data_IF_004833489672
#
_entry.id   IF_004833489672
#
_cell.length_a   1.000
_cell.length_b   1.000
_cell.length_c   1.000
_cell.angle_alpha   90.00
_cell.angle_beta   90.00
_cell.angle_gamma   90.00
#
_symmetry.space_group_name_H-M   'P 1'
#
loop_
_entity.id
_entity.type
_entity.pdbx_description
1 polymer ?
#
# COMPACT_ATOMS: atom_id res chain seq x y z
N UNK A 1 -27.92 -31.85 -52.71
CA UNK A 1 -26.45 -31.10 -52.25
C UNK A 1 -26.03 -30.02 -52.61
N UNK A 2 -25.73 -28.88 -51.40
CA UNK A 2 -25.84 -27.81 -51.45
C UNK A 2 -27.08 -27.21 -50.97
N UNK A 3 -27.58 -26.79 -49.95
CA UNK A 3 -28.50 -26.05 -49.59
C UNK A 3 -27.86 -24.86 -49.00
N UNK A 4 -27.93 -23.54 -50.20
CA UNK A 4 -27.12 -21.89 -49.99
C UNK A 4 -28.40 -21.71 -48.22
N UNK A 5 -26.63 -21.93 -47.49
CA UNK A 5 -27.77 -20.57 -46.35
C UNK A 5 -27.91 -18.90 -46.45
N UNK A 6 -29.01 -18.70 -46.36
CA UNK A 6 -28.92 -17.10 -46.69
C UNK A 6 -28.60 -16.82 -45.27
N UNK A 7 -27.53 -15.83 -45.44
CA UNK A 7 -26.93 -14.83 -43.60
C UNK A 7 -27.99 -13.75 -44.02
N UNK A 8 -28.91 -13.49 -42.77
CA UNK A 8 -28.82 -12.29 -42.77
C UNK A 8 -28.20 -11.60 -41.71
N UNK A 9 -28.37 -10.44 -41.79
CA UNK A 9 -26.75 -9.50 -40.82
C UNK A 9 -27.90 -9.63 -39.76
N UNK A 10 -27.52 -9.70 -38.53
CA UNK A 10 -28.14 -9.30 -37.38
C UNK A 10 -28.27 -7.71 -36.62
N UNK A 11 -29.62 -7.34 -36.42
CA UNK A 11 -29.98 -5.83 -36.24
C UNK A 11 -29.77 -5.05 -35.25
N UNK A 12 -29.17 -4.02 -35.27
CA UNK A 12 -28.48 -3.44 -34.57
C UNK A 12 -28.84 -3.33 -33.03
N UNK A 13 -28.17 -3.44 -31.95
CA UNK A 13 -28.87 -3.66 -30.81
C UNK A 13 -28.78 -2.13 -30.08
N UNK A 14 -29.86 -2.29 -29.54
CA UNK A 14 -30.44 -0.91 -28.85
C UNK A 14 -29.86 -0.78 -27.57
N UNK A 15 -29.26 0.41 -27.28
CA UNK A 15 -28.68 0.11 -25.81
C UNK A 15 -29.93 0.78 -24.76
N UNK A 16 -30.20 -0.34 -23.47
CA UNK A 16 -31.44 -0.05 -22.63
C UNK A 16 -30.51 1.09 -21.38
N UNK A 17 -31.20 1.78 -21.14
CA UNK A 17 -30.72 2.89 -19.83
C UNK A 17 -31.89 2.28 -18.83
N UNK A 18 -30.96 2.51 -18.27
CA UNK A 18 -31.27 2.48 -16.49
C UNK A 18 -32.27 1.67 -16.10
N UNK A 19 -32.31 1.07 -14.80
CA UNK A 19 -33.01 1.20 -13.50
C UNK A 19 -33.92 -0.44 -13.25
N UNK A 20 -33.80 -1.60 -12.64
CA UNK A 20 -34.45 -1.86 -11.60
C UNK A 20 -34.20 -3.04 -11.18
N UNK A 21 -33.36 -3.30 -9.98
CA UNK A 21 -33.22 -4.28 -8.71
C UNK A 21 -34.27 -5.60 -9.48
N UNK A 22 -33.12 -6.89 -9.03
CA UNK A 22 -33.62 -8.32 -8.25
C UNK A 22 -31.87 -8.87 -8.11
N UNK A 23 -32.39 -9.41 -7.03
CA UNK A 23 -31.15 -10.21 -5.92
C UNK A 23 -30.26 -11.31 -6.63
N UNK A 24 -28.96 -11.58 -6.52
CA UNK A 24 -28.23 -12.70 -5.43
C UNK A 24 -27.73 -13.44 -6.60
N UNK A 25 -26.52 -13.32 -5.95
CA UNK A 25 -25.08 -14.58 -6.28
C UNK A 25 -24.14 -14.71 -7.14
N UNK A 26 -23.06 -14.56 -7.26
CA UNK A 26 -21.90 -14.89 -7.84
C UNK A 26 -21.33 -14.04 -8.77
N UNK A 27 -20.26 -13.24 -8.19
CA UNK A 27 -18.83 -13.08 -8.93
C UNK A 27 -18.13 -11.68 -7.83
N UNK A 28 -16.86 -12.14 -7.84
CA UNK A 28 -15.48 -11.50 -7.39
C UNK A 28 -15.81 -10.54 -7.78
N UNK A 29 -15.66 -9.25 -6.78
CA UNK A 29 -15.32 -8.01 -6.53
C UNK A 29 -13.93 -7.45 -7.57
N UNK A 30 -13.73 -7.22 -8.98
CA UNK A 30 -12.86 -6.93 -9.53
C UNK A 30 -13.40 -5.30 -10.13
N UNK A 31 -13.35 -4.40 -8.75
CA UNK A 31 -13.36 -3.14 -9.08
C UNK A 31 -12.53 -2.88 -9.95
N UNK A 32 -13.21 -2.48 -11.32
CA UNK A 32 -12.14 -1.84 -12.77
C UNK A 32 -11.49 -0.07 -12.29
N UNK A 33 -10.61 0.01 -12.50
CA UNK A 33 -9.36 1.47 -12.72
C UNK A 33 -10.50 2.20 -12.95
N UNK A 34 -10.33 3.42 -11.98
CA UNK A 34 -10.71 5.03 -12.11
C UNK A 34 -9.47 5.57 -11.77
N UNK A 35 -8.59 5.40 -12.32
CA UNK A 35 -7.35 6.39 -12.02
C UNK A 35 -7.49 7.77 -11.44
N UNK A 36 -8.01 8.03 -10.40
CA UNK A 36 -8.04 9.22 -9.57
C UNK A 36 -6.64 9.10 -8.65
N UNK A 37 -5.67 9.37 -9.23
CA UNK A 37 -4.14 10.11 -9.11
C UNK A 37 -4.07 11.07 -8.26
N UNK A 38 -5.06 11.81 -7.91
CA UNK A 38 -5.23 13.23 -7.87
C UNK A 38 -5.85 14.15 -6.94
N UNK A 39 -5.99 13.16 -5.42
CA UNK A 39 -6.36 13.70 -4.44
C UNK A 39 -6.28 13.79 -2.87
N UNK A 40 -4.56 13.33 -3.02
CA UNK A 40 -4.28 13.77 -1.50
C UNK A 40 -3.19 14.35 -1.66
N UNK A 41 -3.50 15.90 -1.89
CA UNK A 41 -2.66 17.04 -1.94
C UNK A 41 -2.80 17.66 -0.31
N UNK A 42 -4.29 18.13 -0.28
CA UNK A 42 -4.76 18.60 0.88
C UNK A 42 -5.49 17.84 2.02
N UNK A 43 -5.56 16.62 2.29
CA UNK A 43 -5.74 16.15 3.37
C UNK A 43 -5.03 16.94 4.88
N UNK A 44 -5.57 17.47 5.60
CA UNK A 44 -4.79 18.04 7.05
C UNK A 44 -4.88 16.70 7.72
N UNK A 45 -3.85 15.72 7.50
CA UNK A 45 -3.33 14.94 8.37
C UNK A 45 -3.16 15.08 9.64
N UNK A 46 -3.33 16.41 10.73
CA UNK A 46 -3.43 16.35 12.07
C UNK A 46 -4.37 15.63 12.60
N UNK A 47 -5.65 14.97 12.03
CA UNK A 47 -6.46 14.65 12.75
C UNK A 47 -6.92 12.86 12.76
N UNK A 48 -5.95 12.93 11.33
CA UNK A 48 -6.36 11.15 10.79
C UNK A 48 -5.39 10.09 11.63
N UNK A 49 -6.56 9.28 12.61
CA UNK A 49 -6.36 8.29 13.02
C UNK A 49 -6.33 6.78 12.14
N UNK A 50 -5.15 6.59 11.85
CA UNK A 50 -4.42 5.54 11.23
C UNK A 50 -5.15 3.91 11.69
N UNK A 51 -6.27 3.42 10.94
CA UNK A 51 -6.71 1.91 11.60
C UNK A 51 -5.96 0.81 11.27
N UNK A 52 -5.21 0.94 10.53
CA UNK A 52 -4.88 -0.27 10.15
C UNK A 52 -3.98 -0.02 8.69
N UNK A 53 -3.09 -1.04 8.60
CA UNK A 53 -1.76 -1.11 7.69
C UNK A 53 -1.75 -2.00 6.95
N UNK A 54 -1.37 -2.28 5.48
CA UNK A 54 -1.60 -3.34 5.26
C UNK A 54 -0.59 -3.18 4.18
N UNK A 55 0.10 -4.05 3.96
CA UNK A 55 1.69 -4.56 2.99
C UNK A 55 1.62 -5.47 1.94
N UNK A 56 1.09 -5.02 0.87
CA UNK A 56 0.67 -5.66 -0.17
C UNK A 56 1.64 -6.24 -1.17
N UNK A 57 2.01 -7.00 -2.10
CA UNK A 57 2.91 -7.51 -2.87
C UNK A 57 3.57 -6.50 -3.64
N UNK A 58 5.40 -6.97 -3.45
CA UNK A 58 6.41 -6.00 -4.26
C UNK A 58 5.83 -6.08 -6.24
N UNK A 59 6.18 -4.90 -6.35
CA UNK A 59 6.79 -4.78 -7.66
C UNK A 59 7.96 -4.49 -8.19
N UNK A 60 8.50 -6.20 -9.04
CA UNK A 60 10.13 -5.24 -9.50
C UNK A 60 9.89 -4.17 -10.34
N UNK A 61 10.65 -2.98 -9.89
CA UNK A 61 11.18 -1.75 -10.99
C UNK A 61 12.60 -1.84 -11.77
N UNK A 62 12.57 -1.50 -12.91
CA UNK A 62 14.33 -1.38 -12.85
C UNK A 62 14.39 0.01 -13.27
N UNK A 63 15.43 0.55 -12.94
CA UNK A 63 16.09 1.61 -12.71
C UNK A 63 16.72 2.34 -14.31
N UNK A 64 16.68 3.26 -14.48
CA UNK A 64 17.11 4.28 -15.72
C UNK A 64 18.51 3.20 -16.07
N UNK A 65 19.91 3.15 -15.17
CA UNK A 65 20.58 2.01 -14.79
C UNK A 65 21.04 0.99 -14.77
N UNK A 66 19.92 0.25 -15.59
CA UNK A 66 19.69 -1.25 -15.65
C UNK A 66 19.39 -1.83 -14.03
N UNK A 67 19.17 -1.15 -13.13
CA UNK A 67 19.68 -1.61 -11.47
C UNK A 67 18.05 -2.24 -11.23
N UNK A 68 17.82 -3.42 -10.86
CA UNK A 68 16.51 -3.28 -10.16
C UNK A 68 16.39 -3.42 -9.04
N UNK A 69 14.86 -3.02 -8.51
CA UNK A 69 14.69 -2.88 -7.13
C UNK A 69 13.43 -3.28 -6.89
N UNK A 70 12.86 -3.80 -5.61
CA UNK A 70 11.55 -4.05 -5.38
C UNK A 70 10.30 -3.00 -4.75
N UNK A 71 9.78 -2.70 -5.12
CA UNK A 71 8.43 -1.56 -5.03
C UNK A 71 7.29 -2.06 -3.88
N UNK A 72 7.03 -1.84 -2.73
CA UNK A 72 5.73 -2.48 -2.27
C UNK A 72 4.95 -1.63 -2.05
N UNK A 73 3.36 -1.97 -2.70
CA UNK A 73 2.11 -1.48 -2.34
C UNK A 73 1.70 -1.52 -0.86
N UNK A 74 1.61 -0.34 -0.32
CA UNK A 74 1.25 -0.02 1.25
C UNK A 74 -0.29 0.64 1.44
N UNK A 75 -1.21 -0.01 1.91
CA UNK A 75 -2.85 0.16 2.08
C UNK A 75 -2.87 0.74 3.77
N UNK A 76 -3.14 1.62 3.50
CA UNK A 76 -3.73 2.64 4.66
C UNK A 76 -5.09 2.93 5.00
N UNK A 77 -5.52 2.39 6.06
CA UNK A 77 -6.87 2.30 6.39
C UNK A 77 -7.19 3.00 7.48
N UNK A 78 -7.90 4.35 7.22
CA UNK A 78 -7.95 5.45 7.89
C UNK A 78 -9.21 5.15 9.23
N UNK A 79 -9.46 5.72 10.32
CA UNK A 79 -10.62 5.66 11.20
C UNK A 79 -11.40 6.51 10.43
N UNK A 80 -12.58 6.35 9.73
CA UNK A 80 -13.60 7.19 9.71
C UNK A 80 -14.23 8.17 11.25
N UNK A 81 -14.57 8.99 10.60
CA UNK A 81 -15.19 10.11 11.81
C UNK A 81 -16.83 9.45 11.81
N UNK A 82 -17.25 9.32 13.04
CA UNK A 82 -18.62 8.35 13.12
C UNK A 82 -19.47 9.22 12.54
N UNK A 83 -19.56 10.96 12.77
CA UNK A 83 -20.01 12.21 12.16
C UNK A 83 -19.82 11.79 10.64
N UNK A 84 -19.22 11.40 9.84
CA UNK A 84 -19.21 11.58 8.26
C UNK A 84 -19.93 10.29 7.47
N UNK A 85 -21.52 10.68 7.65
CA UNK A 85 -21.75 9.86 6.90
C UNK A 85 -21.22 9.81 5.32
N UNK A 86 -20.18 10.04 4.78
CA UNK A 86 -20.12 9.23 3.53
C UNK A 86 -20.45 8.17 3.13
N UNK A 87 -21.15 7.69 1.84
CA UNK A 87 -22.20 6.68 1.68
C UNK A 87 -20.65 5.68 1.28
N UNK A 88 -19.48 5.64 1.17
CA UNK A 88 -18.41 5.05 0.79
C UNK A 88 -17.46 4.67 1.75
N UNK A 89 -16.73 3.57 1.66
CA UNK A 89 -16.51 2.81 2.95
C UNK A 89 -15.15 4.02 3.24
N UNK A 90 -14.85 3.11 4.34
CA UNK A 90 -13.70 4.08 5.21
C UNK A 90 -11.77 4.41 4.18
N UNK A 91 -11.89 5.72 4.31
CA UNK A 91 -10.85 6.12 3.92
C UNK A 91 -9.37 5.49 3.74
N UNK A 92 -9.06 5.01 2.22
CA UNK A 92 -8.06 4.40 1.86
C UNK A 92 -6.64 5.10 1.16
N UNK A 93 -5.61 5.01 1.61
CA UNK A 93 -4.54 6.02 1.23
C UNK A 93 -3.51 4.31 0.27
N UNK A 94 -3.41 4.69 -0.68
CA UNK A 94 -2.23 3.85 -1.17
C UNK A 94 -1.14 4.28 -1.69
N UNK A 95 0.04 3.88 -1.09
CA UNK A 95 1.59 4.55 -1.30
C UNK A 95 2.44 3.39 -1.85
N UNK A 96 3.55 3.76 -2.80
CA UNK A 96 4.51 2.65 -3.16
C UNK A 96 5.78 2.87 -2.23
N UNK A 97 6.36 2.39 -1.92
CA UNK A 97 7.88 2.66 -0.80
C UNK A 97 8.68 1.30 -1.20
N UNK A 98 10.21 2.05 -0.95
CA UNK A 98 10.91 0.77 -1.00
C UNK A 98 11.48 0.66 0.17
N UNK A 99 12.37 -0.39 -0.02
CA UNK A 99 12.56 -1.28 1.89
C UNK A 99 13.53 0.29 2.50
N UNK A 100 14.49 0.93 1.50
CA UNK A 100 15.20 2.04 1.72
C UNK A 100 14.47 3.22 2.54
N UNK A 101 13.58 3.44 2.34
CA UNK A 101 12.42 4.73 2.49
C UNK A 101 12.08 3.88 4.23
N UNK A 102 11.87 2.55 4.39
CA UNK A 102 11.67 2.20 5.75
C UNK A 102 13.12 2.12 6.70
N UNK A 103 13.91 1.65 5.89
CA UNK A 103 15.35 2.37 6.77
C UNK A 103 15.20 3.94 7.18
N UNK A 104 15.12 4.66 6.00
CA UNK A 104 15.89 6.23 6.49
C UNK A 104 14.53 6.53 7.29
N UNK A 105 13.01 5.71 7.46
CA UNK A 105 12.19 6.65 8.35
C UNK A 105 12.30 5.65 9.62
N UNK A 106 13.10 4.71 9.60
CA UNK A 106 13.28 4.23 11.13
C UNK A 106 14.54 4.93 11.39
N UNK A 107 15.40 5.47 10.63
CA UNK A 107 16.71 5.85 11.58
C UNK A 107 16.47 7.74 11.75
N UNK A 108 15.31 7.89 11.01
CA UNK A 108 14.93 9.55 11.44
C UNK A 108 14.32 9.38 12.68
N UNK A 109 13.11 8.10 13.15
CA UNK A 109 12.68 8.07 14.03
C UNK A 109 13.15 7.65 15.57
N UNK A 110 14.28 6.97 15.21
CA UNK A 110 15.61 6.35 16.29
C UNK A 110 16.48 7.64 16.69
N UNK A 111 16.80 9.03 15.81
CA UNK A 111 17.19 10.07 16.30
C UNK A 111 16.22 10.77 16.98
N UNK A 112 14.97 10.96 16.38
CA UNK A 112 13.91 11.87 17.06
C UNK A 112 13.83 11.65 18.98
N UNK A 113 13.82 10.07 19.00
CA UNK A 113 13.77 9.36 20.44
C UNK A 113 14.87 9.77 20.87
N UNK A 114 16.24 9.87 20.37
CA UNK A 114 17.09 9.46 21.32
C UNK A 114 17.29 10.97 21.65
N UNK A 115 16.67 12.21 21.01
CA UNK A 115 16.92 13.55 21.39
C UNK A 115 15.65 13.99 22.09
N UNK A 116 14.71 13.44 22.30
CA UNK A 116 13.43 14.36 23.30
C UNK A 116 13.20 12.66 23.74
N UNK A 117 13.27 11.21 24.73
CA UNK A 117 13.02 10.51 24.92
C UNK A 117 13.70 9.01 24.77
N UNK A 118 15.00 8.74 25.09
CA UNK A 118 15.56 8.06 24.90
C UNK A 118 15.63 6.62 26.10
N UNK A 119 14.09 6.40 26.59
CA UNK A 119 13.67 5.80 27.05
C UNK A 119 12.48 4.93 26.38
N UNK A 120 12.41 5.65 25.20
CA UNK A 120 10.92 4.61 24.22
C UNK A 120 11.94 4.09 23.14
N UNK A 121 13.38 3.94 23.40
CA UNK A 121 14.12 3.73 21.99
C UNK A 121 13.64 2.22 22.01
N UNK A 122 13.70 1.45 22.92
CA UNK A 122 13.61 -0.03 23.11
C UNK A 122 11.76 -0.31 22.35
N UNK A 123 11.32 0.60 22.34
CA UNK A 123 10.01 0.35 21.70
C UNK A 123 9.94 0.75 20.47
N UNK A 124 11.22 1.13 19.78
CA UNK A 124 11.15 0.95 18.34
C UNK A 124 11.29 -0.34 17.47
N UNK A 125 10.27 -0.97 16.80
CA UNK A 125 10.08 -2.36 16.03
C UNK A 125 11.62 -2.26 15.15
N UNK A 126 12.32 -2.79 15.08
CA UNK A 126 12.94 -3.77 14.07
C UNK A 126 12.72 -3.96 12.58
N UNK A 127 13.21 -3.60 11.82
CA UNK A 127 13.17 -4.03 10.37
C UNK A 127 13.36 -5.09 10.04
N UNK A 128 12.63 -5.84 9.08
CA UNK A 128 13.05 -7.32 8.71
C UNK A 128 14.40 -7.20 8.01
N UNK A 129 15.09 -8.24 8.02
CA UNK A 129 16.53 -7.93 7.64
C UNK A 129 17.63 -7.50 6.21
N UNK A 130 18.01 -6.46 6.60
CA UNK A 130 18.83 -6.61 4.82
C UNK A 130 19.40 -7.73 4.36
N UNK A 131 20.05 -7.91 3.05
CA UNK A 131 20.92 -8.94 2.44
C UNK A 131 22.45 -8.47 3.27
N UNK A 132 22.55 -9.65 3.57
CA UNK A 132 24.23 -9.68 4.29
C UNK A 132 25.38 -9.47 3.56
N UNK A 133 26.10 -8.63 3.77
CA UNK A 133 26.95 -7.91 2.44
C UNK A 133 27.52 -8.90 1.56
N UNK A 134 28.64 -10.31 2.40
CA UNK A 134 29.18 -11.20 2.07
C UNK A 134 28.32 -12.37 1.09
N UNK A 135 26.89 -11.78 0.89
CA UNK A 135 26.55 -12.38 -0.32
C UNK A 135 25.56 -11.30 -1.23
N UNK A 136 26.15 -9.82 -1.66
CA UNK A 136 26.32 -9.53 -2.24
C UNK A 136 26.23 -9.72 -3.96
N UNK A 137 27.37 -10.75 -3.91
CA UNK A 137 27.91 -11.22 -5.46
C UNK A 137 26.36 -11.88 -5.85
N UNK A 138 25.39 -12.53 -5.09
CA UNK A 138 24.19 -13.06 -5.74
C UNK A 138 23.02 -12.05 -5.00
N UNK A 139 23.26 -11.04 -5.18
CA UNK A 139 22.06 -9.97 -4.41
C UNK A 139 20.90 -9.80 -5.13
N UNK A 140 21.22 -9.82 -6.84
CA UNK A 140 19.31 -10.02 -7.33
C UNK A 140 18.89 -11.18 -7.09
N UNK A 141 19.33 -12.66 -7.56
CA UNK A 141 18.72 -13.99 -7.10
C UNK A 141 17.88 -13.82 -5.53
N UNK A 142 18.45 -13.23 -4.28
CA UNK A 142 18.46 -13.39 -3.48
C UNK A 142 17.25 -12.40 -2.56
N UNK A 143 17.22 -10.61 -3.45
CA UNK A 143 16.99 -9.77 -3.13
C UNK A 143 15.02 -10.06 -4.36
N UNK A 144 15.37 -10.94 -4.81
CA UNK A 144 14.40 -11.11 -5.84
C UNK A 144 13.61 -13.00 -5.46
N UNK A 145 14.19 -13.52 -4.78
CA UNK A 145 13.47 -14.54 -4.35
C UNK A 145 12.06 -14.41 -3.50
N UNK A 146 10.97 -15.02 -4.15
CA UNK A 146 9.70 -14.92 -3.82
C UNK A 146 9.74 -15.01 -2.03
N UNK A 147 9.79 -16.05 -1.49
CA UNK A 147 10.13 -16.60 0.20
C UNK A 147 10.70 -15.23 0.63
N UNK A 148 11.86 -14.75 0.26
CA UNK A 148 12.60 -13.69 1.06
C UNK A 148 11.59 -12.30 1.01
N UNK A 149 10.87 -11.65 -0.37
CA UNK A 149 9.99 -10.97 -0.70
C UNK A 149 9.28 -11.18 0.53
N UNK A 150 8.35 -12.15 0.69
CA UNK A 150 6.91 -12.53 1.19
C UNK A 150 7.41 -12.48 2.75
N UNK A 151 8.37 -13.17 3.21
CA UNK A 151 9.13 -12.50 4.61
C UNK A 151 9.03 -11.27 4.85
N UNK A 152 10.10 -10.27 4.23
CA UNK A 152 10.66 -8.87 3.84
C UNK A 152 8.60 -8.34 3.91
N UNK A 153 7.97 -8.79 3.53
CA UNK A 153 6.46 -7.94 2.94
C UNK A 153 5.83 -8.01 4.66
N UNK A 154 5.79 -9.40 5.07
CA UNK A 154 5.75 -9.38 6.70
C UNK A 154 5.96 -8.51 7.78
N UNK A 155 7.01 -8.42 7.95
CA UNK A 155 8.20 -7.82 8.86
C UNK A 155 8.13 -6.44 8.52
N UNK A 156 7.74 -6.05 7.10
CA UNK A 156 7.70 -4.11 6.76
C UNK A 156 5.83 -4.20 7.63
N UNK A 157 5.09 -4.95 7.04
CA UNK A 157 3.82 -4.89 7.91
C UNK A 157 3.85 -4.60 9.50
N UNK A 158 4.49 -5.65 9.94
CA UNK A 158 4.81 -5.79 11.39
C UNK A 158 5.56 -4.29 11.81
N UNK A 159 5.99 -4.05 11.25
CA UNK A 159 7.02 -2.92 11.96
C UNK A 159 6.12 -1.55 11.92
N UNK A 160 5.75 -1.38 10.51
CA UNK A 160 4.19 -0.14 10.07
C UNK A 160 3.29 -0.09 11.72
N UNK A 161 2.48 -1.43 11.58
CA UNK A 161 1.39 -1.71 12.58
C UNK A 161 1.89 -1.35 13.96
N UNK A 162 2.99 -1.37 14.43
CA UNK A 162 3.67 -1.33 15.85
C UNK A 162 4.06 0.52 15.83
N UNK A 163 4.36 1.09 14.90
CA UNK A 163 5.31 2.30 14.86
C UNK A 163 3.65 2.93 15.07
N UNK A 164 2.84 2.80 14.24
CA UNK A 164 1.22 3.16 14.57
C UNK A 164 0.52 3.26 15.55
N UNK A 165 0.41 1.51 16.34
CA UNK A 165 -0.08 1.34 17.20
C UNK A 165 0.36 1.70 18.17
N UNK A 166 1.42 2.71 18.30
CA UNK A 166 2.06 3.18 19.78
C UNK A 166 1.90 4.72 19.81
N UNK A 167 0.83 4.83 20.54
CA UNK A 167 0.87 6.60 20.13
C UNK A 167 1.58 7.32 21.00
N UNK A 168 3.12 7.06 21.74
CA UNK A 168 4.29 7.86 21.91
C UNK A 168 4.86 7.90 21.22
N UNK A 169 5.26 6.94 20.18
CA UNK A 169 6.47 6.77 19.19
C UNK A 169 5.32 7.64 17.69
N UNK A 170 3.93 7.33 17.93
CA UNK A 170 3.67 8.49 16.55
C UNK A 170 3.02 9.85 17.14
N UNK A 171 2.96 10.37 18.23
CA UNK A 171 2.97 11.91 18.72
C UNK A 171 4.42 12.66 18.87
N UNK A 172 5.22 11.62 19.10
CA UNK A 172 6.46 12.16 19.14
C UNK A 172 7.51 12.56 17.46
N UNK A 173 6.94 11.34 16.61
CA UNK A 173 7.14 11.30 15.34
C UNK A 173 6.13 11.53 14.86
N UNK A 174 5.76 13.04 14.65
CA UNK A 174 4.26 12.69 13.57
C UNK A 174 4.52 13.54 12.19
N UNK A 175 5.38 14.23 12.15
CA UNK A 175 6.09 15.07 11.24
C UNK A 175 6.85 14.20 10.20
N UNK A 176 7.40 13.60 10.50
CA UNK A 176 8.22 11.97 9.97
C UNK A 176 7.44 10.84 9.80
N UNK A 177 6.34 10.90 10.08
CA UNK A 177 5.17 9.69 9.91
C UNK A 177 4.38 10.40 8.68
N UNK A 178 4.32 11.59 8.64
CA UNK A 178 3.89 12.77 7.79
C UNK A 178 4.48 12.44 6.65
N UNK A 179 5.75 12.42 6.70
CA UNK A 179 6.97 12.98 5.77
C UNK A 179 6.74 11.34 4.98
N UNK A 180 6.72 10.49 5.74
CA UNK A 180 7.16 9.16 5.12
C UNK A 180 5.33 8.66 4.54
N UNK A 181 4.38 9.28 4.66
CA UNK A 181 3.09 9.07 3.97
C UNK A 181 3.09 9.98 3.01
N UNK A 182 3.70 11.15 2.80
CA UNK A 182 3.69 11.89 1.70
C UNK A 182 4.33 11.32 0.61
N UNK A 183 4.01 11.55 -0.71
CA UNK A 183 4.55 10.65 -1.92
C UNK A 183 5.77 11.64 -2.28
#
# INVERSE_FOLDING_TARGET
MTDKVNFLPPEPIKLIDEDTESDELTRPFISNESNNFDTISNISMSNIGIKKIIISDCTIVTGDNGTKFAVWKMTLILKSDPTSTMNGGPPLIQLYKRYSDFERFRSKLLIKIREVRPDLRNLVPELPPVIPWYKSWDYDHLNFDKKWLAKRRIGLERFMSQVVSNSQITELASDELKKFLET
#
